data_IF_073156373501
#
_entry.id   IF_073156373501
#
_cell.length_a   1.000
_cell.length_b   1.000
_cell.length_c   1.000
_cell.angle_alpha   90.00
_cell.angle_beta   90.00
_cell.angle_gamma   90.00
#
_symmetry.space_group_name_H-M   'P 1'
#
loop_
_entity.id
_entity.type
_entity.pdbx_description
1 polymer ?
#
# COMPACT_ATOMS: atom_id res chain seq x y z
N UNK A 1 -16.73 -4.50 -5.04
CA UNK A 1 -16.29 -3.62 -4.87
C UNK A 1 -16.63 -2.53 -4.82
N UNK A 2 -17.22 -1.74 -6.26
CA UNK A 2 -17.79 -0.40 -6.65
C UNK A 2 -19.21 -0.83 -6.07
N UNK A 3 -19.77 -1.96 -6.48
CA UNK A 3 -21.69 -1.87 -6.00
C UNK A 3 -21.15 -1.66 -4.56
N UNK A 4 -20.46 -2.39 -3.61
CA UNK A 4 -20.72 -2.13 -1.88
C UNK A 4 -20.65 -0.39 -1.68
N UNK A 5 -19.34 0.04 -2.88
CA UNK A 5 -18.97 1.56 -2.15
C UNK A 5 -19.97 2.44 -2.92
N UNK A 6 -20.96 2.31 -3.66
CA UNK A 6 -21.77 2.70 -4.33
C UNK A 6 -23.03 3.26 -3.32
N UNK A 7 -23.22 1.78 -2.89
CA UNK A 7 -24.39 1.21 -2.11
C UNK A 7 -24.17 2.17 -0.19
N UNK A 8 -23.45 1.73 -0.08
CA UNK A 8 -22.92 3.08 1.23
C UNK A 8 -22.93 4.19 1.18
N UNK A 9 -22.48 4.95 0.16
CA UNK A 9 -22.70 6.45 -0.26
C UNK A 9 -24.26 6.94 -0.55
N UNK A 10 -24.76 6.12 -1.45
CA UNK A 10 -25.94 7.09 -1.97
C UNK A 10 -26.71 6.31 -1.81
N UNK A 11 -26.99 4.79 -1.13
CA UNK A 11 -28.23 4.68 -0.95
C UNK A 11 -28.37 4.18 0.60
N UNK A 12 -27.36 4.49 1.53
CA UNK A 12 -27.87 3.97 2.72
C UNK A 12 -26.95 5.69 3.30
N UNK A 13 -26.58 6.27 2.72
CA UNK A 13 -26.27 7.69 3.28
C UNK A 13 -24.48 8.20 4.11
N UNK A 14 -23.86 6.84 4.19
CA UNK A 14 -23.15 7.22 5.03
C UNK A 14 -21.74 7.69 4.66
N UNK A 15 -21.26 8.14 5.00
CA UNK A 15 -19.67 8.83 5.16
C UNK A 15 -18.80 7.65 3.77
N UNK A 16 -17.86 7.86 3.26
CA UNK A 16 -16.95 7.15 2.44
C UNK A 16 -15.93 7.05 3.16
N UNK A 17 -15.57 8.01 4.07
CA UNK A 17 -14.28 7.87 4.77
C UNK A 17 -14.44 6.49 5.65
N UNK A 18 -16.08 6.12 6.34
CA UNK A 18 -15.91 5.18 7.04
C UNK A 18 -16.21 3.44 6.44
N UNK A 19 -16.73 3.71 5.07
CA UNK A 19 -16.58 2.40 4.02
C UNK A 19 -14.88 2.39 3.87
N UNK A 20 -14.06 3.83 3.31
CA UNK A 20 -13.22 3.14 2.97
C UNK A 20 -11.66 2.61 4.26
N UNK A 21 -12.55 3.12 5.51
CA UNK A 21 -11.62 2.34 6.54
C UNK A 21 -12.14 1.21 6.61
N UNK A 22 -13.59 0.77 6.65
CA UNK A 22 -13.81 -0.64 7.00
C UNK A 22 -12.76 -1.72 5.72
N UNK A 23 -12.90 -1.72 4.18
CA UNK A 23 -12.45 -1.63 3.31
C UNK A 23 -10.57 -2.09 4.11
N UNK A 24 -10.15 -0.92 4.27
CA UNK A 24 -8.69 -1.44 4.54
C UNK A 24 -8.84 -2.64 5.80
N UNK A 25 -9.65 -2.61 6.96
CA UNK A 25 -10.17 -3.49 8.23
C UNK A 25 -9.85 -5.09 7.73
N UNK A 26 -10.71 -5.10 6.60
CA UNK A 26 -11.09 -6.75 5.82
C UNK A 26 -10.52 -6.72 4.45
N UNK A 27 -9.64 -6.05 3.38
CA UNK A 27 -9.15 -6.75 2.22
C UNK A 27 -7.97 -7.27 2.83
N UNK A 28 -7.88 -8.53 2.26
CA UNK A 28 -6.90 -9.16 1.98
C UNK A 28 -5.44 -7.95 0.93
N UNK A 29 -6.02 -7.77 0.09
CA UNK A 29 -5.09 -7.02 -0.88
C UNK A 29 -5.75 -5.19 -0.67
N UNK A 30 -5.87 -5.14 1.03
CA UNK A 30 -6.18 -3.47 0.91
C UNK A 30 -4.61 -2.89 1.02
N UNK A 31 -4.62 -1.63 0.10
CA UNK A 31 -3.85 -0.77 -0.39
C UNK A 31 -4.33 0.86 0.40
N UNK A 32 -3.89 1.77 0.54
CA UNK A 32 -4.36 2.39 1.56
C UNK A 32 -4.72 3.44 0.55
N UNK A 33 -3.66 4.19 -0.55
CA UNK A 33 -3.92 5.16 -1.58
C UNK A 33 -4.92 4.43 -2.65
N UNK A 34 -4.71 3.07 -2.93
CA UNK A 34 -6.06 2.23 -4.07
C UNK A 34 -7.15 2.37 -3.56
N UNK A 35 -7.43 1.95 -2.53
CA UNK A 35 -8.48 2.06 -1.48
C UNK A 35 -9.28 3.05 -1.43
N UNK A 36 -8.64 4.68 -1.03
CA UNK A 36 -9.11 5.61 -1.04
C UNK A 36 -9.25 6.30 -2.28
N UNK A 37 -8.56 6.21 -3.31
CA UNK A 37 -8.81 6.20 -4.63
C UNK A 37 -10.37 6.39 -5.35
N UNK A 38 -10.10 4.34 -4.80
CA UNK A 38 -11.36 4.19 -5.41
C UNK A 38 -12.73 4.71 -4.86
N UNK A 39 -12.62 4.86 -3.72
CA UNK A 39 -13.42 5.23 -3.01
C UNK A 39 -13.83 6.69 -3.44
N UNK A 40 -12.73 6.89 -3.64
CA UNK A 40 -13.02 8.89 -3.84
C UNK A 40 -13.85 9.07 -5.49
N UNK A 41 -13.55 7.79 -6.31
CA UNK A 41 -13.66 7.54 -7.22
C UNK A 41 -15.35 7.67 -7.94
N UNK A 42 -15.36 6.38 -6.87
CA UNK A 42 -17.19 5.94 -6.44
C UNK A 42 -18.41 7.22 -6.14
N UNK A 43 -17.69 8.02 -5.39
CA UNK A 43 -18.17 9.18 -4.60
C UNK A 43 -18.41 10.08 -5.73
N UNK A 44 -17.62 10.57 -6.61
CA UNK A 44 -17.44 11.29 -7.53
C UNK A 44 -16.76 12.47 -7.69
N UNK A 45 -15.70 12.54 -6.11
CA UNK A 45 -14.94 13.43 -6.30
C UNK A 45 -13.58 13.41 -6.51
N UNK A 46 -12.88 12.19 -6.90
CA UNK A 46 -11.62 12.28 -7.38
C UNK A 46 -11.36 12.84 -9.12
N UNK A 47 -12.72 12.11 -9.72
CA UNK A 47 -13.17 12.98 -11.01
C UNK A 47 -14.60 13.69 -10.79
N UNK A 48 -14.49 14.85 -11.10
CA UNK A 48 -15.76 15.50 -10.52
C UNK A 48 -16.71 15.64 -11.18
N UNK A 49 -17.60 15.37 -11.14
CA UNK A 49 -19.22 14.85 -11.51
C UNK A 49 -19.42 13.85 -12.35
N UNK A 50 -18.07 12.47 -11.99
CA UNK A 50 -18.62 11.27 -12.31
C UNK A 50 -18.43 10.35 -11.30
N UNK A 51 -19.41 9.95 -10.97
CA UNK A 51 -19.14 8.60 -9.89
C UNK A 51 -20.14 7.76 -10.80
N UNK A 52 -19.92 6.50 -9.57
CA UNK A 52 -20.71 5.35 -9.86
C UNK A 52 -21.87 5.14 -9.10
N UNK A 53 -23.00 4.30 -9.94
CA UNK A 53 -23.83 4.19 -9.61
C UNK A 53 -24.38 2.12 -9.08
N UNK A 54 -24.70 1.92 -8.04
CA UNK A 54 -25.05 0.46 -8.48
C UNK A 54 -26.58 0.28 -8.74
N UNK A 55 -26.50 -0.20 -9.86
CA UNK A 55 -27.92 -0.34 -10.25
C UNK A 55 -28.32 -1.92 -10.62
N UNK A 56 -29.75 -2.25 -10.07
CA UNK A 56 -30.19 -2.99 -10.32
C UNK A 56 -29.83 -4.21 -11.44
N UNK A 57 -30.18 -3.58 -12.50
CA UNK A 57 -30.15 -4.48 -13.82
C UNK A 57 -28.58 -5.06 -14.06
N UNK A 58 -27.46 -4.08 -13.23
CA UNK A 58 -26.23 -4.68 -13.37
C UNK A 58 -26.09 -5.40 -12.35
N UNK A 59 -26.58 -5.41 -11.24
CA UNK A 59 -26.17 -6.69 -9.95
C UNK A 59 -26.65 -7.75 -10.85
N UNK A 60 -27.75 -7.58 -11.16
CA UNK A 60 -28.61 -9.15 -11.34
C UNK A 60 -28.21 -9.54 -12.81
N UNK A 61 -27.43 -8.80 -13.61
CA UNK A 61 -26.88 -9.20 -14.57
C UNK A 61 -25.00 -10.20 -14.48
N UNK A 62 -24.67 -8.97 -13.58
CA UNK A 62 -23.30 -10.02 -13.24
C UNK A 62 -23.17 -10.30 -11.91
N UNK A 63 -23.83 -10.05 -11.04
CA UNK A 63 -23.50 -10.52 -9.65
C UNK A 63 -24.23 -12.02 -9.46
N UNK A 64 -25.38 -12.98 -10.57
CA UNK A 64 -26.33 -14.04 -10.46
C UNK A 64 -26.60 -14.39 -8.89
N UNK A 65 -27.55 -12.99 -8.46
CA UNK A 65 -28.51 -12.97 -7.78
C UNK A 65 -29.64 -12.14 -7.51
N UNK A 66 -30.26 -13.60 -7.12
CA UNK A 66 -31.70 -13.34 -7.32
C UNK A 66 -31.86 -11.86 -6.27
N UNK A 67 -32.62 -10.76 -6.81
CA UNK A 67 -32.46 -9.05 -6.57
C UNK A 67 -33.97 -9.10 -5.75
N UNK A 68 -33.24 -9.08 -4.51
CA UNK A 68 -35.48 -8.38 -3.72
C UNK A 68 -35.81 -7.32 -4.16
N UNK A 69 -37.17 -7.56 -4.87
CA UNK A 69 -37.41 -6.29 -5.12
C UNK A 69 -37.82 -5.18 -4.28
N UNK A 70 -38.06 -5.63 -2.82
CA UNK A 70 -37.54 -4.97 -1.98
C UNK A 70 -37.24 -3.47 -1.77
N UNK A 71 -36.04 -4.31 -2.29
CA UNK A 71 -34.63 -2.97 -1.86
C UNK A 71 -34.78 -2.20 -3.08
N UNK A 72 -34.85 -1.24 -2.83
CA UNK A 72 -34.37 0.16 -3.28
C UNK A 72 -33.08 0.62 -3.10
N UNK A 73 -32.53 1.06 -4.47
CA UNK A 73 -30.98 1.24 -4.79
C UNK A 73 -31.21 3.00 -5.27
N UNK A 74 -30.84 3.85 -4.74
CA UNK A 74 -30.36 4.76 -5.02
C UNK A 74 -29.57 5.29 -7.12
N UNK A 75 -30.43 4.68 -7.65
CA UNK A 75 -29.89 4.85 -8.95
C UNK A 75 -30.30 6.54 -9.51
N UNK A 76 -30.29 7.82 -9.29
CA UNK A 76 -30.47 8.75 -9.07
C UNK A 76 -29.49 9.98 -8.44
N UNK A 77 -28.93 9.08 -7.68
CA UNK A 77 -28.05 10.21 -6.66
C UNK A 77 -27.17 11.09 -7.60
N UNK A 78 -26.54 11.89 -6.93
CA UNK A 78 -25.41 13.12 -7.50
C UNK A 78 -24.27 12.60 -6.92
N UNK A 79 -22.98 13.53 -7.68
CA UNK A 79 -21.91 12.99 -6.97
C UNK A 79 -21.49 14.09 -5.66
N UNK A 80 -20.68 13.49 -4.84
CA UNK A 80 -20.45 14.26 -4.01
C UNK A 80 -19.33 15.51 -4.06
N UNK A 81 -19.67 16.46 -3.14
CA UNK A 81 -18.91 17.56 -3.46
C UNK A 81 -17.68 17.60 -2.51
N UNK A 82 -16.46 18.10 -3.04
CA UNK A 82 -14.83 18.15 -2.51
C UNK A 82 -14.56 19.77 -2.46
N UNK A 83 -14.12 20.36 -1.68
CA UNK A 83 -13.67 22.18 -1.94
C UNK A 83 -12.51 21.82 -1.89
N UNK A 84 -11.32 20.82 -1.60
CA UNK A 84 -10.07 20.82 -1.74
C UNK A 84 -9.68 20.28 -2.88
N UNK A 85 -8.57 21.08 -3.19
CA UNK A 85 -7.83 19.97 -4.68
C UNK A 85 -6.26 19.87 -4.25
N UNK A 86 -5.96 18.74 -4.81
CA UNK A 86 -4.55 18.15 -4.68
C UNK A 86 -4.09 18.66 -6.09
N UNK A 87 -2.93 18.88 -6.23
CA UNK A 87 -1.86 18.37 -7.05
C UNK A 87 -1.22 17.63 -7.00
N UNK A 88 -0.39 16.97 -7.75
CA UNK A 88 0.57 16.22 -8.46
C UNK A 88 1.82 16.80 -7.42
N UNK A 89 2.74 15.97 -7.06
CA UNK A 89 4.29 16.10 -6.64
C UNK A 89 5.24 15.13 -7.03
N UNK A 90 6.27 15.96 -8.28
CA UNK A 90 7.26 15.25 -8.25
C UNK A 90 7.77 14.51 -7.24
N UNK A 91 8.32 13.60 -7.36
CA UNK A 91 9.34 12.54 -6.00
C UNK A 91 10.63 12.93 -6.73
N UNK A 92 11.20 13.34 -5.98
CA UNK A 92 12.61 13.31 -5.85
C UNK A 92 13.48 12.12 -5.35
N UNK A 93 14.40 11.94 -6.61
CA UNK A 93 15.13 10.38 -6.63
C UNK A 93 16.44 10.93 -6.04
N UNK A 94 16.75 9.91 -4.85
CA UNK A 94 18.53 10.32 -4.83
C UNK A 94 19.39 9.36 -5.64
N UNK A 95 20.18 9.86 -6.13
CA UNK A 95 20.87 8.88 -6.43
C UNK A 95 22.08 8.01 -5.22
N UNK A 96 22.09 6.64 -5.14
CA UNK A 96 22.67 5.82 -4.40
C UNK A 96 23.30 4.92 -5.18
N UNK A 97 24.51 4.53 -5.19
CA UNK A 97 25.31 3.12 -5.24
C UNK A 97 24.54 1.56 -4.12
N UNK A 98 24.08 1.31 -4.93
CA UNK A 98 23.58 -0.18 -4.04
C UNK A 98 24.99 -0.92 -3.93
N UNK A 99 26.50 -0.82 -4.19
CA UNK A 99 27.39 -1.85 -3.29
C UNK A 99 27.92 -1.18 -2.33
N UNK A 100 27.61 -0.19 -1.75
CA UNK A 100 27.34 0.64 -0.56
C UNK A 100 26.70 0.24 0.61
N UNK A 101 25.36 -0.42 0.17
CA UNK A 101 24.50 -1.40 1.40
C UNK A 101 24.76 -2.43 1.41
N UNK A 102 25.08 -2.82 2.88
CA UNK A 102 25.06 -3.99 3.30
C UNK A 102 24.04 -4.46 4.07
N UNK A 103 22.82 -3.74 3.98
CA UNK A 103 21.67 -3.60 5.42
C UNK A 103 20.35 -3.03 4.51
N UNK A 104 19.58 -3.61 4.67
CA UNK A 104 17.95 -3.42 4.51
C UNK A 104 16.78 -3.92 5.49
N UNK A 105 15.99 -2.84 5.42
CA UNK A 105 14.98 -3.14 5.90
C UNK A 105 13.92 -3.59 5.01
N UNK A 106 13.45 -4.34 5.35
CA UNK A 106 11.83 -4.97 4.46
C UNK A 106 10.39 -4.60 4.78
N UNK A 107 9.73 -3.90 4.32
CA UNK A 107 8.31 -3.65 4.32
C UNK A 107 7.59 -4.86 4.36
N UNK A 108 6.30 -4.92 4.41
CA UNK A 108 5.34 -6.03 4.33
C UNK A 108 4.29 -5.72 2.87
N UNK A 109 4.85 -4.19 2.97
CA UNK A 109 4.15 -3.51 1.37
C UNK A 109 4.59 -3.86 -0.01
N UNK A 110 6.11 -4.35 0.31
CA UNK A 110 6.74 -4.62 -0.53
C UNK A 110 7.96 -5.94 -0.59
N UNK A 111 7.85 -7.35 -0.34
CA UNK A 111 8.01 -8.06 0.01
C UNK A 111 9.19 -8.41 -0.89
N UNK A 112 8.51 -8.43 -2.08
CA UNK A 112 9.49 -8.42 -3.30
C UNK A 112 10.43 -7.82 -4.03
N UNK A 113 11.12 -6.46 -2.91
CA UNK A 113 12.04 -5.59 -3.33
C UNK A 113 13.10 -6.59 -3.37
N UNK A 114 13.17 -7.16 -2.41
CA UNK A 114 14.41 -8.37 -1.70
C UNK A 114 14.68 -9.04 -3.02
N UNK A 115 14.26 -9.39 -3.88
CA UNK A 115 14.17 -10.81 -4.87
C UNK A 115 15.57 -10.16 -6.21
N UNK A 116 15.65 -9.34 -6.08
CA UNK A 116 16.16 -8.86 -6.93
C UNK A 116 17.48 -8.28 -6.62
N UNK A 117 17.99 -8.09 -5.23
CA UNK A 117 19.12 -7.63 -4.54
C UNK A 117 19.76 -9.14 -3.38
N UNK A 118 19.00 -9.48 -3.14
CA UNK A 118 19.32 -10.93 -2.04
C UNK A 118 20.44 -11.22 -1.91
N UNK A 119 21.45 -11.59 -3.06
CA UNK A 119 23.09 -11.51 -2.35
C UNK A 119 23.49 -10.28 -2.23
N UNK A 120 23.35 -9.28 -2.58
CA UNK A 120 23.55 -7.68 -1.97
C UNK A 120 23.67 -7.82 -0.45
N UNK A 121 22.50 -7.64 0.27
CA UNK A 121 22.31 -7.75 1.76
C UNK A 121 22.65 -8.58 2.66
N UNK A 122 23.53 -8.31 3.44
CA UNK A 122 24.44 -9.15 4.53
C UNK A 122 23.08 -8.86 5.57
N UNK A 123 23.01 -8.30 5.83
CA UNK A 123 21.80 -7.70 7.03
C UNK A 123 20.39 -7.52 6.67
N UNK A 124 19.21 -8.03 7.14
CA UNK A 124 18.23 -7.98 6.90
C UNK A 124 16.88 -7.94 7.99
N UNK A 125 16.31 -7.02 8.10
CA UNK A 125 15.54 -6.87 9.12
C UNK A 125 14.05 -6.92 8.32
N UNK A 126 13.15 -7.61 8.81
CA UNK A 126 11.95 -7.58 8.42
C UNK A 126 10.64 -8.05 9.82
N UNK A 127 10.21 -8.19 9.58
CA UNK A 127 8.45 -7.82 10.35
C UNK A 127 7.52 -7.11 10.46
N UNK A 128 6.66 -7.94 11.00
CA UNK A 128 5.28 -6.79 11.16
C UNK A 128 4.92 -6.11 12.30
N UNK A 129 4.91 -4.84 11.99
CA UNK A 129 4.51 -3.96 12.84
C UNK A 129 3.24 -3.99 13.70
N UNK A 130 2.22 -4.81 13.62
CA UNK A 130 0.81 -4.83 13.46
C UNK A 130 0.16 -3.89 15.20
N UNK A 131 0.75 -4.11 16.16
CA UNK A 131 0.37 -3.02 16.95
C UNK A 131 1.26 -1.61 16.84
N UNK A 132 2.03 -1.32 16.11
CA UNK A 132 2.45 0.26 15.28
C UNK A 132 1.35 0.83 14.43
N UNK A 133 0.60 0.25 13.46
CA UNK A 133 -0.36 0.57 12.73
C UNK A 133 -1.44 1.31 13.24
N UNK A 134 -0.97 2.67 13.42
CA UNK A 134 -2.38 3.78 13.88
C UNK A 134 -3.19 3.73 13.24
N UNK A 135 -3.13 3.81 12.08
CA UNK A 135 -3.99 4.56 11.16
C UNK A 135 -5.13 3.73 10.67
N UNK A 136 -4.90 2.04 10.57
CA UNK A 136 -6.00 1.06 10.26
C UNK A 136 -5.86 -0.06 11.13
N UNK A 137 -6.55 -0.56 11.40
CA UNK A 137 -7.42 -1.43 12.49
C UNK A 137 -7.55 -3.15 11.77
N UNK A 138 -6.59 -3.95 11.79
CA UNK A 138 -6.90 -4.90 10.39
C UNK A 138 -7.25 -5.88 11.49
N UNK A 139 -8.71 -6.33 10.47
CA UNK A 139 -9.52 -7.75 10.98
C UNK A 139 -8.10 -8.94 11.37
N UNK A 140 -8.36 -10.17 12.70
CA UNK A 140 -7.51 -11.23 12.30
C UNK A 140 -7.65 -12.13 11.16
N UNK A 141 -8.07 -11.85 10.22
CA UNK A 141 -8.30 -12.42 9.04
C UNK A 141 -7.02 -12.03 8.26
N UNK A 142 -6.78 -10.50 8.36
CA UNK A 142 -6.23 -9.86 7.21
C UNK A 142 -4.97 -10.00 7.81
N UNK A 143 -4.93 -9.52 9.01
CA UNK A 143 -3.37 -10.23 10.11
C UNK A 143 -2.49 -12.00 9.83
N UNK A 144 -3.96 -12.70 9.76
CA UNK A 144 -3.22 -14.23 9.31
C UNK A 144 -3.01 -14.09 7.86
N UNK A 145 -3.62 -13.21 6.95
CA UNK A 145 -2.80 -13.54 5.62
C UNK A 145 -1.36 -13.00 5.40
N UNK A 146 -1.65 -11.61 6.26
CA UNK A 146 -0.18 -10.66 5.78
C UNK A 146 0.93 -11.91 6.33
N UNK A 147 0.65 -12.28 7.40
CA UNK A 147 1.77 -13.11 8.50
C UNK A 147 2.29 -14.32 7.15
N UNK A 148 1.20 -15.04 6.70
CA UNK A 148 1.37 -16.17 6.00
C UNK A 148 1.79 -15.81 4.61
N UNK A 149 1.74 -14.83 4.19
CA UNK A 149 2.68 -14.30 2.49
C UNK A 149 3.98 -13.93 3.26
N UNK A 150 4.26 -13.30 4.13
CA UNK A 150 5.41 -12.78 4.85
C UNK A 150 6.05 -13.90 4.72
N UNK A 151 5.90 -15.14 5.79
CA UNK A 151 6.62 -16.63 5.81
C UNK A 151 7.12 -17.11 4.49
N UNK A 152 5.75 -17.26 3.85
CA UNK A 152 5.70 -17.93 2.29
C UNK A 152 7.08 -17.30 1.71
N UNK A 153 6.77 -16.00 1.55
CA UNK A 153 7.92 -15.35 0.84
C UNK A 153 9.69 -15.64 1.01
N UNK A 154 9.70 -15.26 2.77
CA UNK A 154 10.73 -15.67 2.72
C UNK A 154 11.51 -17.11 2.68
N UNK A 155 10.35 -17.79 3.06
CA UNK A 155 10.91 -19.61 2.72
C UNK A 155 11.31 -19.62 1.45
N UNK A 156 10.45 -19.09 0.22
CA UNK A 156 10.50 -19.99 -1.23
C UNK A 156 11.58 -19.09 -1.99
N UNK A 157 12.45 -18.01 -1.29
CA UNK A 157 13.28 -17.21 -1.15
C UNK A 157 14.89 -17.67 -0.82
N UNK A 158 14.95 -18.22 0.44
CA UNK A 158 16.12 -18.65 0.96
C UNK A 158 16.38 -17.27 1.73
N UNK A 159 15.52 -16.57 1.93
CA UNK A 159 16.21 -15.54 3.46
C UNK A 159 16.26 -15.87 4.91
N UNK A 160 16.35 -17.29 5.33
CA UNK A 160 16.36 -17.23 6.28
C UNK A 160 17.44 -17.66 7.10
N UNK A 161 18.95 -17.77 5.91
CA UNK A 161 19.93 -18.08 6.10
C UNK A 161 20.61 -17.58 7.29
N UNK A 162 20.24 -16.18 8.08
CA UNK A 162 20.39 -15.80 9.57
C UNK A 162 19.29 -15.32 10.38
N UNK A 163 18.06 -15.04 9.77
CA UNK A 163 16.71 -14.66 10.60
C UNK A 163 15.69 -15.63 10.51
N UNK A 164 15.00 -15.87 11.73
CA UNK A 164 13.62 -16.55 12.18
C UNK A 164 13.43 -15.14 11.86
N UNK A 165 12.32 -14.80 10.78
CA UNK A 165 11.88 -13.94 10.43
C UNK A 165 10.94 -13.79 11.74
N UNK A 166 10.99 -12.58 12.75
CA UNK A 166 10.25 -12.12 14.17
C UNK A 166 8.81 -11.79 13.24
N UNK A 167 7.89 -12.83 13.01
CA UNK A 167 6.75 -12.53 12.52
C UNK A 167 6.27 -11.16 13.04
N UNK A 168 6.00 -11.11 14.68
CA UNK A 168 5.22 -9.93 15.59
C UNK A 168 6.09 -9.67 16.09
N UNK A 169 7.05 -8.37 16.51
CA UNK A 169 7.27 -7.88 17.55
C UNK A 169 7.09 -7.26 18.74
N UNK A 170 6.97 -7.26 19.69
CA UNK A 170 6.18 -6.40 21.26
C UNK A 170 6.30 -5.37 21.25
N UNK A 171 7.59 -4.94 20.61
CA UNK A 171 7.63 -3.48 19.96
C UNK A 171 8.86 -3.72 18.80
N UNK A 172 8.31 -2.77 17.47
CA UNK A 172 9.12 -2.61 16.60
C UNK A 172 10.17 -1.86 16.61
N UNK A 173 10.26 -0.81 17.02
CA UNK A 173 11.25 0.17 16.97
C UNK A 173 12.07 -0.32 17.85
N UNK A 174 11.80 -1.21 19.11
CA UNK A 174 13.24 -1.11 19.88
C UNK A 174 13.46 -2.30 19.34
N UNK A 175 12.82 -2.90 18.97
CA UNK A 175 13.90 -4.74 17.87
C UNK A 175 14.52 -3.86 17.02
N UNK A 176 13.67 -3.12 16.03
CA UNK A 176 14.69 -2.41 15.30
C UNK A 176 16.42 -1.81 15.51
N UNK A 177 15.97 -0.82 16.99
CA UNK A 177 17.34 -0.48 17.51
C UNK A 177 18.28 -1.01 18.04
N UNK A 178 17.60 -2.36 18.76
CA UNK A 178 18.81 -3.25 19.37
C UNK A 178 19.51 -4.16 18.14
N UNK A 179 18.77 -4.30 16.65
CA UNK A 179 19.59 -4.88 16.14
C UNK A 179 20.45 -3.91 15.18
N UNK A 180 20.15 -3.03 14.58
CA UNK A 180 20.74 -1.99 14.34
C UNK A 180 22.22 -1.50 15.19
N UNK A 181 21.87 -1.75 16.53
CA UNK A 181 23.01 -1.99 17.67
C UNK A 181 24.07 -3.01 17.67
N UNK A 182 23.53 -4.02 17.70
CA UNK A 182 23.97 -5.58 17.62
C UNK A 182 24.84 -5.89 16.44
N UNK A 183 24.25 -5.21 15.24
CA UNK A 183 25.17 -5.31 14.14
C UNK A 183 26.11 -4.47 13.60
N UNK A 184 25.98 -3.12 14.59
CA UNK A 184 27.02 -2.26 14.33
C UNK A 184 26.48 -1.29 13.16
N UNK A 185 25.42 -1.06 12.53
CA UNK A 185 25.06 -0.97 11.51
C UNK A 185 24.99 0.45 11.13
N UNK A 186 25.38 0.96 10.28
CA UNK A 186 25.38 3.07 10.31
C UNK A 186 24.76 3.49 8.82
N UNK A 187 24.32 2.33 8.13
CA UNK A 187 23.33 2.69 6.45
C UNK A 187 22.62 1.72 6.20
N UNK A 188 21.20 2.06 6.05
CA UNK A 188 20.21 1.02 5.63
C UNK A 188 19.61 1.60 4.60
N UNK A 189 19.62 0.60 3.39
CA UNK A 189 18.40 0.72 2.31
C UNK A 189 16.86 0.81 3.33
N UNK A 190 15.99 1.68 2.60
CA UNK A 190 14.66 1.67 2.96
C UNK A 190 14.07 1.53 1.42
N UNK A 191 13.38 0.39 1.04
CA UNK A 191 12.47 0.26 -0.40
C UNK A 191 11.57 1.41 -0.03
N UNK A 192 11.37 2.25 -1.28
CA UNK A 192 10.56 3.51 -1.14
C UNK A 192 9.15 2.82 -0.88
N UNK A 193 8.08 3.31 -0.02
CA UNK A 193 6.74 3.13 0.28
C UNK A 193 5.88 4.30 -0.40
N UNK A 194 5.10 4.25 -0.14
CA UNK A 194 3.85 5.13 -0.48
C UNK A 194 3.42 5.46 0.77
N UNK A 195 2.39 6.31 0.88
CA UNK A 195 1.47 6.92 1.88
C UNK A 195 0.50 5.48 2.55
N UNK A 196 1.29 5.41 3.76
CA UNK A 196 0.15 4.05 4.49
C UNK A 196 0.70 4.11 5.72
N UNK A 197 0.49 3.23 6.72
CA UNK A 197 1.34 3.01 7.55
C UNK A 197 2.93 2.93 7.57
N UNK A 198 3.52 2.06 6.45
CA UNK A 198 4.61 1.82 6.24
C UNK A 198 5.71 3.41 6.38
N UNK A 199 4.79 4.33 5.84
CA UNK A 199 5.42 5.39 5.69
C UNK A 199 5.82 6.33 7.10
N UNK A 200 4.47 6.45 7.64
CA UNK A 200 5.09 6.67 9.32
C UNK A 200 5.93 6.07 9.78
N UNK A 201 5.97 4.64 9.79
CA UNK A 201 6.85 3.76 10.37
C UNK A 201 8.63 4.04 9.86
N UNK A 202 8.47 4.31 8.86
CA UNK A 202 10.11 5.10 8.37
C UNK A 202 10.34 6.06 9.24
N UNK A 203 9.37 7.33 8.72
CA UNK A 203 9.35 8.51 9.40
C UNK A 203 9.88 8.51 10.82
N UNK A 204 9.09 7.65 11.92
CA UNK A 204 9.78 7.02 13.57
C UNK A 204 10.60 6.79 13.68
N UNK A 205 11.30 5.88 12.86
CA UNK A 205 12.29 4.70 12.65
C UNK A 205 13.50 6.03 12.38
N UNK A 206 13.45 6.97 11.21
CA UNK A 206 14.58 7.73 11.36
C UNK A 206 14.87 8.52 12.17
N UNK A 207 13.47 9.43 12.71
CA UNK A 207 13.38 10.21 13.79
C UNK A 207 14.13 9.59 15.03
N UNK A 208 14.20 8.55 15.41
CA UNK A 208 14.35 7.51 16.59
C UNK A 208 16.05 6.97 16.60
N UNK A 209 16.24 7.38 15.26
CA UNK A 209 17.81 6.66 15.27
C UNK A 209 18.55 7.71 14.27
N UNK A 210 18.59 9.05 14.89
CA UNK A 210 19.19 9.99 13.89
C UNK A 210 20.70 9.40 13.15
N UNK A 211 21.67 8.77 14.37
CA UNK A 211 22.90 8.25 13.78
C UNK A 211 23.05 7.10 12.42
N UNK A 212 21.93 6.71 11.84
CA UNK A 212 22.08 5.99 10.98
C UNK A 212 21.68 6.93 9.21
N UNK A 213 22.60 6.22 8.24
CA UNK A 213 21.79 7.17 7.31
C UNK A 213 20.90 6.17 7.05
N UNK A 214 19.68 6.34 6.10
CA UNK A 214 19.07 6.30 6.04
C UNK A 214 18.60 6.52 4.63
N UNK A 215 18.43 5.34 3.32
CA UNK A 215 18.37 5.45 2.19
C UNK A 215 17.55 5.13 1.55
N UNK A 216 16.59 5.69 0.82
CA UNK A 216 15.29 5.07 -0.50
C UNK A 216 15.83 4.76 -1.16
N UNK A 217 15.43 3.17 -1.62
CA UNK A 217 15.40 2.67 -2.04
C UNK A 217 14.80 2.39 -3.66
N UNK A 218 14.58 2.73 -4.94
CA UNK A 218 14.01 2.66 -5.76
C UNK A 218 14.10 1.82 -6.92
N UNK A 219 13.16 0.72 -7.42
CA UNK A 219 13.20 0.63 -8.93
C UNK A 219 13.49 1.13 -9.84
N UNK A 220 14.37 0.70 -11.03
CA UNK A 220 14.22 1.09 -12.19
C UNK A 220 13.25 1.80 -12.74
N UNK A 221 12.50 0.62 -12.62
CA UNK A 221 11.15 0.47 -13.13
C UNK A 221 9.87 1.72 -13.00
N UNK A 222 10.18 1.63 -11.28
CA UNK A 222 9.49 2.43 -10.72
C UNK A 222 9.90 4.00 -11.18
N UNK A 223 11.10 4.30 -11.25
CA UNK A 223 11.38 5.56 -11.40
C UNK A 223 10.71 6.26 -12.83
N UNK A 224 11.14 5.31 -13.83
CA UNK A 224 10.84 5.49 -15.22
C UNK A 224 9.33 5.58 -15.53
N UNK A 225 8.42 4.39 -14.67
CA UNK A 225 7.11 4.77 -14.82
C UNK A 225 6.78 6.62 -14.34
N UNK A 226 6.94 6.68 -13.22
CA UNK A 226 6.62 7.39 -12.30
C UNK A 226 6.14 8.98 -12.98
N UNK A 227 7.29 9.52 -13.63
CA UNK A 227 6.62 10.70 -14.69
C UNK A 227 5.29 10.63 -15.62
N UNK A 228 4.72 9.70 -15.72
CA UNK A 228 3.73 9.39 -16.72
C UNK A 228 3.02 8.87 -15.80
N UNK A 229 2.15 8.74 -14.29
CA UNK A 229 1.35 8.53 -13.48
C UNK A 229 0.62 10.09 -12.57
N UNK A 230 1.11 11.26 -13.42
CA UNK A 230 0.41 12.48 -13.16
C UNK A 230 -0.97 12.74 -13.68
N UNK A 231 -1.37 11.91 -15.35
CA UNK A 231 -2.63 12.58 -15.28
C UNK A 231 -3.73 10.96 -15.69
N UNK A 232 -3.29 10.54 -14.86
CA UNK A 232 -4.49 9.26 -14.46
C UNK A 232 -4.64 8.14 -15.66
N UNK A 233 -4.68 7.12 -15.11
CA UNK A 233 -4.78 5.44 -15.90
C UNK A 233 -4.75 5.79 -17.68
N UNK A 234 -5.48 6.20 -18.12
CA UNK A 234 -5.44 6.31 -19.51
C UNK A 234 -4.46 7.13 -20.50
N UNK A 235 -3.66 8.33 -19.19
CA UNK A 235 -2.40 8.80 -19.95
C UNK A 235 -1.42 7.68 -19.40
N UNK A 236 -1.02 6.88 -18.18
CA UNK A 236 -0.40 5.94 -18.00
C UNK A 236 -0.33 4.90 -19.29
N UNK A 237 -1.29 4.08 -19.32
CA UNK A 237 -1.68 3.64 -20.47
C UNK A 237 -0.74 3.26 -21.54
N UNK A 238 -0.84 4.54 -22.14
CA UNK A 238 -0.34 4.97 -23.41
C UNK A 238 1.18 4.50 -23.55
N UNK A 239 1.68 4.36 -22.50
CA UNK A 239 3.33 4.56 -22.06
C UNK A 239 3.58 3.03 -21.79
N UNK A 240 2.55 2.07 -21.51
CA UNK A 240 3.07 0.94 -21.19
C UNK A 240 3.42 0.20 -21.98
N UNK A 241 3.74 0.04 -23.13
CA UNK A 241 4.47 -0.82 -23.44
C UNK A 241 5.80 -0.17 -24.03
N UNK A 242 6.22 0.77 -24.14
CA UNK A 242 7.29 1.66 -23.93
C UNK A 242 8.49 1.17 -22.60
N UNK A 243 7.41 1.41 -21.48
CA UNK A 243 7.84 0.86 -20.21
C UNK A 243 8.36 -0.56 -20.41
N UNK A 244 7.33 -1.53 -20.96
CA UNK A 244 7.62 -3.06 -20.58
C UNK A 244 8.81 -3.31 -21.80
N UNK A 245 8.93 -2.94 -22.38
CA UNK A 245 10.14 -2.96 -23.54
C UNK A 245 11.64 -2.55 -22.80
N UNK A 246 11.79 -1.81 -21.55
CA UNK A 246 12.76 -1.41 -20.80
C UNK A 246 13.09 -2.56 -19.69
N UNK A 247 12.35 -3.28 -19.22
CA UNK A 247 12.69 -4.40 -18.42
C UNK A 247 13.32 -5.25 -18.94
#
# INVERSE_FOLDING_TARGET
>A
RMWFASIWIFTLELPWQLGANFFMENLLDGDPASNTLSWRWVAGIQTKSKHYLARKNNIIKYGNINFNENIKLNEQAISLEETKSYFAKDLVFNNYELNDLDSILIPTDDLNFILNYKHQFKNIFSGIPFNDYNDHKFSQKVKDHIKKITISNFKDNNLYNDYEPVIEFKNYYVSFTDWVNKKNIKKIGLPYVTKGNWKKIYERLISENPSINFVYLHRKYDIDSWKFANKGFFNFKKHIPELISKL
#
